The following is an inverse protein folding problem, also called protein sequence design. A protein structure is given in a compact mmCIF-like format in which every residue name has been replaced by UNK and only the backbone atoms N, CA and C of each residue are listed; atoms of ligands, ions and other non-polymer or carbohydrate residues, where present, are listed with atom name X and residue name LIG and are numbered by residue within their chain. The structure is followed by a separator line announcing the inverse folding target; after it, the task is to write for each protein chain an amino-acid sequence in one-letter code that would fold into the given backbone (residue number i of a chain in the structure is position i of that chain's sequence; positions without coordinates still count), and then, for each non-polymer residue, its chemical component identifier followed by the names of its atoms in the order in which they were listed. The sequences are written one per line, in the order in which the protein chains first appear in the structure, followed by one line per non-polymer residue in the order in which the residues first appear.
data_IF_874755246695
#
_entry.id   IF_874755246695
#
_cell.length_a   1.000
_cell.length_b   1.000
_cell.length_c   1.000
_cell.angle_alpha   90.00
_cell.angle_beta   90.00
_cell.angle_gamma   90.00
#
_symmetry.space_group_name_H-M   'P 1'
#
loop_
_entity.id
_entity.type
_entity.pdbx_description
1 polymer ?
#
# COMPACT_ATOMS: atom_id res chain seq x y z
N UNK A 1 -9.42 -13.61 -8.29
CA UNK A 1 -8.91 -15.36 -7.73
C UNK A 1 -8.21 -15.51 -6.65
N UNK A 2 -8.72 -15.19 -5.14
CA UNK A 2 -7.99 -15.54 -3.62
C UNK A 2 -8.32 -16.68 -2.96
N UNK A 3 -9.49 -16.67 -3.10
CA UNK A 3 -10.47 -17.61 -2.08
C UNK A 3 -9.80 -18.58 -1.87
N UNK A 4 -9.13 -19.15 -2.84
CA UNK A 4 -8.71 -21.09 -2.92
C UNK A 4 -7.54 -21.12 -2.22
N UNK A 5 -6.83 -19.91 -2.07
CA UNK A 5 -5.27 -20.05 -1.02
C UNK A 5 -5.42 -20.87 0.15
N UNK A 6 -6.08 -20.28 0.84
CA UNK A 6 -6.96 -20.03 2.43
C UNK A 6 -7.89 -21.02 2.92
N UNK A 7 -8.81 -21.43 1.90
CA UNK A 7 -9.99 -22.11 2.25
C UNK A 7 -9.66 -23.44 3.27
N UNK A 8 -8.12 -24.09 3.58
CA UNK A 8 -8.05 -25.09 4.20
C UNK A 8 -7.95 -24.43 5.43
N UNK A 9 -7.45 -23.36 5.93
CA UNK A 9 -7.63 -22.89 7.01
C UNK A 9 -9.19 -21.87 7.66
N UNK A 10 -10.19 -22.42 6.92
CA UNK A 10 -11.49 -22.23 7.13
C UNK A 10 -11.86 -23.19 7.68
N UNK A 11 -12.95 -23.94 8.76
CA UNK A 11 -14.36 -25.19 7.90
C UNK A 11 -15.86 -24.31 8.41
N UNK A 12 -16.47 -25.15 7.63
CA UNK A 12 -17.70 -24.73 7.33
C UNK A 12 -18.52 -25.23 8.58
N UNK A 13 -18.76 -25.12 9.50
CA UNK A 13 -19.39 -25.50 10.70
C UNK A 13 -21.46 -25.41 10.27
N UNK A 14 -22.10 -25.80 9.82
CA UNK A 14 -23.44 -25.99 9.37
C UNK A 14 -24.41 -25.88 11.21
N UNK A 15 -24.91 -24.87 11.40
CA UNK A 15 -25.87 -25.28 12.88
C UNK A 15 -27.40 -25.28 12.06
N UNK A 16 -28.21 -25.93 12.32
CA UNK A 16 -29.31 -26.01 11.81
C UNK A 16 -30.31 -24.94 12.89
N UNK A 17 -30.62 -24.02 12.53
CA UNK A 17 -31.37 -22.59 13.41
C UNK A 17 -32.11 -23.17 14.41
N UNK A 18 -33.28 -22.53 14.61
CA UNK A 18 -34.62 -22.96 15.83
C UNK A 18 -35.47 -22.91 14.74
N UNK A 19 -35.52 -22.24 13.76
CA UNK A 19 -36.01 -22.67 12.68
C UNK A 19 -36.09 -23.41 11.70
N UNK A 20 -35.32 -24.37 11.63
CA UNK A 20 -34.92 -25.32 10.52
C UNK A 20 -34.30 -25.15 9.26
N UNK A 21 -34.02 -24.12 9.35
CA UNK A 21 -32.91 -23.43 8.53
C UNK A 21 -31.28 -23.43 8.67
N UNK A 22 -30.63 -23.74 7.80
CA UNK A 22 -29.69 -24.22 7.78
C UNK A 22 -28.30 -23.29 7.33
N UNK A 23 -27.96 -22.84 8.72
CA UNK A 23 -26.93 -21.57 8.79
C UNK A 23 -25.47 -21.76 8.50
N UNK A 24 -24.86 -21.31 8.24
CA UNK A 24 -23.77 -21.92 7.59
C UNK A 24 -22.84 -20.97 8.24
N UNK A 25 -21.90 -21.22 8.89
CA UNK A 25 -20.31 -20.70 10.02
C UNK A 25 -19.46 -20.73 9.37
N UNK A 26 -18.44 -19.60 8.91
CA UNK A 26 -16.85 -19.82 8.64
C UNK A 26 -16.32 -19.68 9.80
N UNK A 27 -15.46 -20.76 10.85
CA UNK A 27 -14.79 -20.64 11.30
C UNK A 27 -13.48 -20.87 11.38
N UNK A 28 -12.36 -20.36 11.63
CA UNK A 28 -10.76 -20.32 11.49
C UNK A 28 -10.14 -21.33 12.19
N UNK A 29 -9.06 -22.17 11.44
CA UNK A 29 -8.42 -23.45 11.93
C UNK A 29 -7.47 -22.83 11.39
N UNK A 30 -6.96 -21.93 10.34
CA UNK A 30 -5.51 -21.70 10.36
C UNK A 30 -4.50 -21.71 11.16
N UNK A 31 -3.06 -21.64 11.27
CA UNK A 31 -2.16 -21.27 12.25
C UNK A 31 -2.05 -20.00 12.34
N UNK A 32 -1.72 -19.47 13.84
CA UNK A 32 -1.73 -17.84 14.20
C UNK A 32 -0.07 -17.43 13.80
N UNK A 33 -0.29 -16.18 13.12
CA UNK A 33 1.18 -15.48 13.29
C UNK A 33 1.34 -14.17 13.91
N UNK A 34 2.47 -14.34 14.02
CA UNK A 34 3.12 -12.96 14.79
C UNK A 34 3.83 -12.03 13.60
N UNK A 35 4.08 -11.01 14.01
CA UNK A 35 5.12 -9.76 13.96
C UNK A 35 6.37 -10.40 14.68
N UNK A 36 7.70 -10.47 13.61
CA UNK A 36 8.96 -10.87 13.50
C UNK A 36 9.52 -10.03 15.15
N UNK A 37 9.21 -8.27 14.65
CA UNK A 37 9.45 -7.70 15.76
C UNK A 37 8.35 -7.21 17.09
N UNK A 38 8.92 -6.76 17.74
CA UNK A 38 8.17 -6.25 18.98
C UNK A 38 7.11 -5.47 18.17
N UNK A 39 5.67 -5.76 18.71
CA UNK A 39 4.62 -5.03 17.95
C UNK A 39 4.98 -3.14 18.37
N UNK A 40 5.13 -3.24 19.05
CA UNK A 40 5.73 -1.39 19.60
C UNK A 40 6.20 -1.02 18.44
N UNK A 41 7.58 -1.80 17.60
CA UNK A 41 8.33 -1.14 16.65
C UNK A 41 7.62 -1.10 15.50
N UNK A 42 7.02 -2.75 15.38
CA UNK A 42 5.74 -2.50 14.35
C UNK A 42 4.65 -1.28 14.10
N UNK A 43 3.86 -0.59 15.15
CA UNK A 43 3.22 -0.03 15.14
C UNK A 43 3.63 1.43 14.74
N UNK A 44 5.22 1.68 15.45
CA UNK A 44 6.15 2.92 14.73
C UNK A 44 6.34 2.87 13.97
N UNK A 45 6.52 2.08 12.66
CA UNK A 45 6.77 1.64 11.59
C UNK A 45 5.73 1.84 10.90
N UNK A 46 4.24 1.46 11.19
CA UNK A 46 3.05 1.45 10.31
C UNK A 46 2.59 2.77 10.66
N UNK A 47 2.78 3.93 11.41
CA UNK A 47 2.23 5.42 11.71
C UNK A 47 3.10 6.11 10.88
N UNK A 48 5.22 5.62 10.53
CA UNK A 48 5.30 6.19 9.63
C UNK A 48 5.33 6.32 7.99
N UNK A 49 4.88 4.76 7.67
CA UNK A 49 4.84 4.36 6.72
C UNK A 49 3.20 4.92 6.48
N UNK A 50 2.15 5.20 7.01
CA UNK A 50 0.94 6.26 6.88
C UNK A 50 0.72 7.03 6.94
N UNK A 51 2.14 7.96 7.54
CA UNK A 51 2.20 9.24 7.56
C UNK A 51 3.03 9.63 5.99
N UNK A 52 4.31 9.07 5.73
CA UNK A 52 4.43 9.04 4.33
C UNK A 52 3.34 9.14 3.10
N UNK A 53 2.39 7.86 3.35
CA UNK A 53 1.32 7.61 2.01
C UNK A 53 0.43 9.09 2.86
N UNK A 54 0.08 9.42 3.16
CA UNK A 54 -0.89 10.52 3.32
C UNK A 54 -0.20 11.66 2.64
N UNK A 55 1.17 11.74 3.01
CA UNK A 55 1.82 13.03 2.35
C UNK A 55 2.12 12.53 0.60
N UNK A 56 2.40 11.49 0.11
CA UNK A 56 2.21 11.04 -1.02
C UNK A 56 0.62 11.36 -1.90
N UNK A 57 -0.55 11.10 -1.25
CA UNK A 57 -1.70 11.28 -1.44
C UNK A 57 -1.71 12.79 -1.16
N UNK A 58 -1.39 13.53 -0.73
CA UNK A 58 -1.56 14.75 -0.46
C UNK A 58 -0.76 15.60 -1.59
N UNK A 59 0.75 14.98 -2.40
CA UNK A 59 1.18 15.09 -3.00
C UNK A 59 0.57 15.01 -4.68
N UNK A 60 -0.27 13.74 -4.87
CA UNK A 60 -0.88 13.24 -5.69
C UNK A 60 -1.91 14.21 -6.22
N UNK A 61 -2.80 14.73 -5.28
CA UNK A 61 -4.15 15.33 -5.17
C UNK A 61 -3.61 16.76 -5.84
N UNK A 62 -3.05 17.42 -5.49
CA UNK A 62 -2.56 18.84 -5.58
C UNK A 62 -1.75 18.58 -6.68
N UNK A 63 -0.90 17.68 -7.50
CA UNK A 63 -0.46 16.96 -8.85
C UNK A 63 -2.08 17.12 -9.85
N UNK A 64 -2.72 16.64 -9.44
CA UNK A 64 -4.02 15.93 -9.87
C UNK A 64 -5.03 17.05 -10.51
N UNK A 65 -5.05 17.96 -9.34
CA UNK A 65 -5.77 19.97 -9.40
C UNK A 65 -4.81 20.52 -10.36
N UNK A 66 -3.49 20.52 -10.71
CA UNK A 66 -2.82 21.10 -11.12
C UNK A 66 -2.53 20.74 -12.83
N UNK A 67 -3.29 22.06 -14.01
CA UNK A 67 -3.37 21.89 -15.28
C UNK A 67 -1.63 22.28 -15.97
N UNK A 68 -0.52 21.12 -15.64
CA UNK A 68 0.49 21.54 -16.35
C UNK A 68 1.00 20.93 -17.47
N UNK A 69 1.59 21.32 -18.01
CA UNK A 69 2.15 20.94 -19.64
C UNK A 69 2.72 19.55 -19.42
N UNK A 70 3.27 18.82 -18.11
CA UNK A 70 3.90 18.10 -18.33
C UNK A 70 3.26 16.73 -18.47
N UNK A 71 1.25 17.13 -18.13
CA UNK A 71 0.26 15.97 -17.77
C UNK A 71 -0.21 15.99 -19.06
N UNK A 72 0.36 16.73 -20.05
CA UNK A 72 -0.20 16.71 -21.57
C UNK A 72 0.63 15.34 -22.05
N UNK A 73 1.37 14.86 -21.74
CA UNK A 73 2.37 13.72 -22.00
C UNK A 73 2.44 12.63 -21.68
N UNK A 74 1.36 11.61 -22.67
CA UNK A 74 1.17 10.52 -22.46
C UNK A 74 2.31 9.80 -21.22
N UNK A 75 3.71 9.78 -21.42
CA UNK A 75 4.24 9.27 -20.90
C UNK A 75 5.01 9.83 -19.39
N UNK A 76 4.57 10.92 -19.03
CA UNK A 76 4.36 11.31 -17.64
C UNK A 76 2.90 11.11 -16.79
N UNK A 77 1.75 10.99 -17.32
CA UNK A 77 -0.03 11.33 -17.47
C UNK A 77 0.17 9.74 -16.84
N UNK A 78 0.76 9.14 -17.44
CA UNK A 78 -0.15 7.30 -17.26
C UNK A 78 0.84 7.32 -15.83
N UNK A 79 2.23 7.29 -15.53
CA UNK A 79 2.69 6.12 -14.52
C UNK A 79 2.12 7.66 -13.28
N UNK A 80 1.72 8.67 -13.43
CA UNK A 80 1.42 9.49 -12.75
C UNK A 80 -0.09 8.73 -12.14
N UNK A 81 -0.84 8.84 -13.01
CA UNK A 81 -2.14 8.23 -12.73
C UNK A 81 -2.42 6.78 -12.07
N UNK A 82 -1.46 6.32 -12.81
CA UNK A 82 -1.39 4.95 -11.87
C UNK A 82 -0.44 4.51 -10.45
N UNK A 83 -0.16 6.03 -10.04
CA UNK A 83 0.82 5.64 -8.96
C UNK A 83 -0.85 5.76 -7.56
N UNK A 84 -1.86 6.27 -7.86
CA UNK A 84 -2.57 6.18 -7.00
C UNK A 84 -3.21 4.65 -6.84
N UNK A 85 -2.40 3.29 -7.45
CA UNK A 85 -2.95 2.36 -7.21
C UNK A 85 -1.63 1.54 -5.54
N UNK A 86 -0.94 1.64 -5.81
CA UNK A 86 0.08 1.24 -4.95
C UNK A 86 0.06 2.40 -3.58
N UNK A 87 0.01 3.87 -3.96
CA UNK A 87 -0.74 4.67 -2.61
C UNK A 87 -1.84 3.98 -1.92
N UNK A 88 -2.85 3.71 -2.72
CA UNK A 88 -3.87 2.90 -2.22
C UNK A 88 -3.79 1.63 -1.19
N UNK A 89 -2.75 1.03 -1.80
CA UNK A 89 -2.72 -0.54 -1.70
C UNK A 89 -1.24 -0.33 0.11
N UNK A 90 -0.29 0.89 0.26
CA UNK A 90 0.45 1.58 0.95
C UNK A 90 -0.43 1.53 2.18
N UNK A 91 -1.49 2.46 1.78
CA UNK A 91 -2.32 3.20 3.11
C UNK A 91 -2.90 2.28 3.91
N UNK A 92 -3.81 1.40 2.63
CA UNK A 92 -4.69 -0.28 3.22
C UNK A 92 -3.63 -1.22 4.32
N UNK A 93 -2.33 -0.98 3.71
CA UNK A 93 -1.63 -2.00 4.25
C UNK A 93 -1.03 -1.69 5.24
N UNK A 94 -0.70 -0.03 5.89
CA UNK A 94 -0.30 0.87 6.92
C UNK A 94 -1.50 0.42 8.09
N UNK A 95 -2.79 0.44 7.70
CA UNK A 95 -3.83 1.06 8.48
C UNK A 95 -3.97 -0.93 8.92
N UNK A 96 -4.04 -1.74 8.16
CA UNK A 96 -4.16 -3.25 8.61
C UNK A 96 -3.16 -3.34 10.06
N UNK A 97 -1.70 -3.10 9.09
CA UNK A 97 -0.64 -3.18 10.50
C UNK A 97 -1.36 -2.74 11.70
N UNK A 98 -1.64 -1.43 11.56
CA UNK A 98 -1.94 -0.39 12.95
C UNK A 98 -3.49 -1.13 13.54
N UNK A 99 -4.12 -1.90 13.19
CA UNK A 99 -5.32 -2.48 13.53
C UNK A 99 -5.03 -3.76 13.95
N UNK A 100 -3.87 -4.71 13.55
CA UNK A 100 -2.94 -5.95 14.11
C UNK A 100 -2.94 -5.38 15.29
N UNK A 101 -3.12 -5.44 16.78
CA UNK A 101 -3.02 -5.74 18.23
C UNK A 101 -2.56 -5.88 18.23
N UNK A 102 -1.89 -6.59 19.15
CA UNK A 102 -0.73 -7.54 20.08
C UNK A 102 -1.47 -8.84 19.66
N UNK A 103 -3.09 -9.38 18.88
CA UNK A 103 -2.99 -10.68 18.86
C UNK A 103 -2.57 -11.55 18.09
N UNK A 104 -2.95 -12.46 17.64
CA UNK A 104 -2.42 -13.24 16.56
C UNK A 104 -3.35 -12.94 15.36
N UNK A 105 -2.42 -12.91 14.00
CA UNK A 105 -2.57 -12.48 12.70
C UNK A 105 -3.39 -13.70 12.41
N UNK A 106 -4.49 -13.86 11.65
CA UNK A 106 -4.92 -14.73 10.32
C UNK A 106 -3.37 -14.54 9.60
N UNK A 107 -3.47 -15.88 8.96
CA UNK A 107 -2.86 -16.36 7.75
C UNK A 107 -2.59 -15.61 6.39
N UNK A 108 -4.33 -15.03 6.12
CA UNK A 108 -4.19 -13.85 5.22
C UNK A 108 -3.41 -12.86 5.53
N UNK A 109 -4.59 -12.48 6.70
CA UNK A 109 -4.09 -11.04 6.69
C UNK A 109 -1.96 -10.99 6.96
N UNK A 110 -1.79 -11.47 7.80
CA UNK A 110 0.04 -12.14 8.07
C UNK A 110 0.56 -11.60 6.61
N UNK A 111 0.44 -12.65 5.17
CA UNK A 111 0.52 -12.71 4.16
C UNK A 111 0.10 -11.77 3.20
N UNK A 112 -1.09 -10.93 3.54
CA UNK A 112 -1.06 -9.44 2.42
C UNK A 112 -0.16 -8.67 3.53
N UNK A 113 0.12 -8.24 4.61
CA UNK A 113 0.32 -7.63 5.37
C UNK A 113 1.99 -7.34 4.82
N UNK A 114 2.78 -8.60 4.79
CA UNK A 114 4.60 -8.65 4.50
C UNK A 114 4.34 -9.03 3.17
N UNK A 115 3.52 -9.19 1.87
CA UNK A 115 3.75 -9.25 1.01
C UNK A 115 3.27 -8.29 0.17
N UNK A 116 1.65 -7.35 0.41
CA UNK A 116 1.59 -6.31 -0.19
C UNK A 116 2.28 -4.61 0.03
N UNK A 117 3.05 -4.59 1.06
CA UNK A 117 3.40 -3.91 1.80
C UNK A 117 4.78 -3.30 0.84
N UNK A 118 5.82 -4.58 0.76
CA UNK A 118 6.93 -4.22 0.20
C UNK A 118 6.18 -3.69 -1.50
N UNK A 119 5.80 -4.22 -2.44
CA UNK A 119 5.39 -4.47 -3.60
C UNK A 119 4.88 -3.30 -3.74
N UNK A 120 3.83 -2.42 -3.01
CA UNK A 120 2.98 -1.42 -2.65
C UNK A 120 4.25 -0.29 -2.58
N UNK A 121 5.30 -0.69 -1.85
CA UNK A 121 6.42 0.37 -1.63
C UNK A 121 7.29 0.99 -2.64
N UNK A 122 7.39 -0.72 -3.20
CA UNK A 122 8.49 0.01 -4.55
C UNK A 122 7.56 0.39 -5.83
N UNK A 123 6.54 0.05 -6.07
CA UNK A 123 5.44 0.76 -7.18
C UNK A 123 5.19 1.99 -6.82
N UNK A 124 4.93 2.54 -5.44
CA UNK A 124 4.77 3.75 -5.10
C UNK A 124 5.66 4.50 -5.29
N UNK A 125 7.47 4.26 -5.41
CA UNK A 125 7.97 4.73 -5.74
C UNK A 125 8.94 4.75 -7.48
N UNK A 126 8.72 3.27 -8.12
CA UNK A 126 8.91 3.47 -9.46
C UNK A 126 8.14 4.62 -10.06
N UNK A 127 6.76 4.90 -10.03
CA UNK A 127 5.90 5.45 -10.78
C UNK A 127 5.96 6.45 -10.43
N UNK A 128 6.13 7.00 -9.44
CA UNK A 128 7.00 8.89 -9.73
C UNK A 128 7.63 9.21 -9.92
N UNK A 129 8.60 8.17 -9.91
CA UNK A 129 10.00 8.37 -10.42
C UNK A 129 10.21 8.11 -11.80
N UNK A 130 9.42 7.58 -12.55
CA UNK A 130 8.83 7.61 -14.12
C UNK A 130 8.96 8.59 -14.23
N UNK A 131 7.39 9.49 -13.90
CA UNK A 131 6.55 10.53 -14.00
C UNK A 131 7.40 11.88 -13.82
N UNK A 132 8.22 11.96 -13.20
CA UNK A 132 9.84 12.72 -13.15
C UNK A 132 11.09 12.46 -13.65
N UNK A 133 11.15 11.83 -13.89
CA UNK A 133 12.63 11.52 -15.24
C UNK A 133 11.66 12.22 -16.71
N UNK A 134 10.43 11.58 -16.98
CA UNK A 134 9.72 12.46 -18.30
C UNK A 134 9.45 13.43 -18.13
N UNK A 135 9.07 14.20 -16.95
CA UNK A 135 8.73 15.51 -16.52
C UNK A 135 10.27 16.41 -16.64
N UNK A 136 11.76 15.51 -16.28
CA UNK A 136 12.45 16.37 -16.16
C UNK A 136 13.27 16.10 -17.93
N UNK A 137 13.03 15.52 -18.46
CA UNK A 137 13.12 15.34 -20.47
C UNK A 137 12.34 16.60 -20.84
N UNK A 138 10.91 16.73 -20.25
CA UNK A 138 9.99 17.79 -21.12
C UNK A 138 10.77 19.22 -20.44
N UNK A 139 10.83 19.51 -19.41
CA UNK A 139 11.72 20.25 -19.01
C UNK A 139 12.63 20.91 -19.84
N UNK A 140 14.29 20.31 -20.17
CA UNK A 140 14.71 20.39 -20.95
C UNK A 140 14.56 21.40 -22.56
N UNK A 141 13.02 20.85 -23.11
CA UNK A 141 12.81 21.05 -23.89
C UNK A 141 11.58 22.34 -23.75
N UNK A 142 11.86 23.26 -23.04
CA UNK A 142 11.13 24.41 -22.31
C UNK A 142 10.04 24.09 -21.28
N UNK A 143 10.76 24.53 -19.82
CA UNK A 143 9.92 24.69 -18.41
C UNK A 143 8.92 25.73 -18.43
N UNK A 144 7.59 25.31 -17.97
CA UNK A 144 6.61 26.27 -17.48
C UNK A 144 6.82 26.50 -15.94
N UNK A 145 6.12 26.89 -15.15
CA UNK A 145 6.06 27.16 -13.66
C UNK A 145 5.47 26.41 -13.38
N UNK A 146 4.68 25.72 -13.59
CA UNK A 146 4.00 24.45 -13.35
C UNK A 146 4.72 22.99 -13.69
N UNK A 147 5.81 22.94 -14.02
CA UNK A 147 6.12 21.89 -14.54
C UNK A 147 7.59 21.60 -13.33
N UNK A 148 8.20 22.74 -12.76
CA UNK A 148 8.67 22.43 -11.54
C UNK A 148 8.14 22.50 -10.05
N UNK A 149 7.02 22.12 -9.77
CA UNK A 149 5.93 22.15 -9.13
C UNK A 149 5.73 20.64 -9.46
N UNK A 150 5.31 20.31 -10.54
CA UNK A 150 5.65 18.74 -10.86
C UNK A 150 6.92 17.91 -10.24
N UNK A 151 7.81 18.33 -10.83
CA UNK A 151 9.22 17.88 -10.75
C UNK A 151 9.77 17.77 -8.99
N UNK A 152 9.32 18.95 -8.03
CA UNK A 152 9.05 18.87 -7.14
C UNK A 152 8.46 17.52 -6.21
N UNK A 153 6.95 18.01 -6.41
CA UNK A 153 5.78 17.12 -5.66
C UNK A 153 6.04 15.49 -6.13
N UNK A 154 6.80 14.80 -7.63
CA UNK A 154 6.99 13.62 -8.06
C UNK A 154 8.16 13.35 -7.29
N UNK A 155 8.81 14.04 -7.02
CA UNK A 155 10.44 13.59 -5.96
C UNK A 155 10.31 13.52 -4.86
N UNK A 156 9.45 14.47 -4.34
CA UNK A 156 8.66 14.09 -2.82
C UNK A 156 7.79 12.39 -2.86
N UNK A 157 7.27 12.82 -3.51
CA UNK A 157 6.45 11.40 -3.93
C UNK A 157 7.32 10.12 -4.14
N UNK A 158 8.26 9.96 -4.86
CA UNK A 158 9.14 8.91 -4.78
C UNK A 158 10.35 8.63 -3.93
N UNK A 159 10.76 10.15 -2.95
CA UNK A 159 11.24 9.76 -1.82
C UNK A 159 10.21 8.97 -0.89
N UNK A 160 9.43 9.09 -0.34
CA UNK A 160 8.62 8.75 0.29
C UNK A 160 7.69 7.34 -0.11
N UNK A 161 8.15 6.64 -1.47
CA UNK A 161 7.88 5.61 -1.36
C UNK A 161 9.44 4.21 -0.78
N UNK A 162 10.63 5.41 -1.73
CA UNK A 162 11.20 4.76 -1.28
C UNK A 162 11.48 4.23 0.50
N UNK A 163 11.74 5.76 1.52
CA UNK A 163 11.39 5.57 2.48
C UNK A 163 10.47 4.17 2.86
N UNK A 164 8.87 4.04 2.16
CA UNK A 164 8.73 2.95 3.27
C UNK A 164 9.06 1.58 2.68
N UNK A 165 9.26 1.69 1.33
CA UNK A 165 10.64 0.34 0.79
C UNK A 165 11.63 -0.07 1.80
N UNK A 166 12.13 1.52 2.88
CA UNK A 166 13.48 1.10 3.38
C UNK A 166 13.33 -0.10 4.81
N UNK A 167 11.79 0.57 5.50
CA UNK A 167 10.99 0.28 6.39
C UNK A 167 10.59 -1.37 6.23
N UNK A 168 10.67 -1.77 4.99
CA UNK A 168 9.33 -3.04 4.65
C UNK A 168 10.15 -4.30 5.60
N UNK A 169 11.30 -4.33 5.82
CA UNK A 169 11.72 -5.36 7.04
C UNK A 169 10.95 -5.41 8.21
N UNK A 170 10.45 -4.22 8.77
CA UNK A 170 9.83 -4.10 10.26
C UNK A 170 8.33 -5.08 9.70
N UNK A 171 7.97 -5.65 8.72
CA UNK A 171 6.66 -5.78 8.64
C UNK A 171 6.86 -7.36 8.45
N UNK A 172 8.11 -7.83 8.96
CA UNK A 172 8.38 -9.55 8.56
C UNK A 172 7.30 -10.43 9.56
N UNK A 173 6.18 -11.42 9.58
CA UNK A 173 5.25 -12.38 10.21
C UNK A 173 6.39 -13.56 9.67
N UNK A 174 6.15 -14.53 11.39
CA UNK A 174 6.31 -15.78 11.47
C UNK A 174 5.19 -16.57 11.80
N UNK A 175 5.03 -17.52 12.01
CA UNK A 175 4.08 -18.90 12.07
C UNK A 175 4.48 -18.86 14.09
N UNK A 176 3.58 -18.79 14.70
CA UNK A 176 3.61 -19.45 15.97
C UNK A 176 4.02 -20.82 16.51
#
# INVERSE_FOLDING_TARGET
MSRRRYVKDYRINEYIDEKGHVTSESEYIGGDYRFVLPTARVHGSAKRVAALGAVGWACFLVLACVEGTAMRTIYVALPFAFSALPLFLLMRSAISALRAKDGPLRHDQADSIAHTLPAAALWAMLLPGASFLGCLISSLAGAEEWDVLFLALSAVMTACGALCFAARGDFATKKR
#
